data_IF_576102785977
#
_entry.id   IF_576102785977
#
_cell.length_a   1.000
_cell.length_b   1.000
_cell.length_c   1.000
_cell.angle_alpha   90.00
_cell.angle_beta   90.00
_cell.angle_gamma   90.00
#
_symmetry.space_group_name_H-M   'P 1'
#
loop_
_entity.id
_entity.type
_entity.pdbx_description
1 polymer ?
#
# COMPACT_ATOMS: atom_id res chain seq x y z
N UNK A 1 -40.41 9.85 36.42
CA UNK A 1 -39.74 8.28 35.42
C UNK A 1 -39.26 8.90 34.10
N UNK A 2 -40.11 9.81 33.50
CA UNK A 2 -40.05 10.11 32.00
C UNK A 2 -38.66 10.49 31.30
N UNK A 3 -38.24 11.81 32.77
CA UNK A 3 -36.84 12.53 32.49
C UNK A 3 -35.88 11.62 33.01
N UNK A 4 -36.12 10.14 33.71
CA UNK A 4 -34.94 9.45 33.64
C UNK A 4 -34.38 8.69 32.59
N UNK A 5 -35.37 8.45 31.59
CA UNK A 5 -34.66 7.95 30.17
C UNK A 5 -33.76 8.96 29.27
N UNK A 6 -34.37 10.06 29.69
CA UNK A 6 -33.82 11.41 28.39
C UNK A 6 -32.44 11.60 29.23
N UNK A 7 -31.62 11.18 30.29
CA UNK A 7 -30.23 11.78 31.00
C UNK A 7 -29.42 10.61 30.47
N UNK A 8 -30.00 9.91 30.33
CA UNK A 8 -29.27 8.39 29.79
C UNK A 8 -29.28 7.96 28.51
N UNK A 9 -29.58 8.65 27.39
CA UNK A 9 -29.75 8.97 26.01
C UNK A 9 -28.75 9.74 25.84
N UNK A 10 -28.80 11.10 26.74
CA UNK A 10 -27.73 12.15 26.47
C UNK A 10 -26.10 11.82 26.46
N UNK A 11 -26.22 10.67 27.28
CA UNK A 11 -24.62 10.49 27.81
C UNK A 11 -23.76 9.44 26.80
N UNK A 12 -24.73 9.01 25.52
CA UNK A 12 -24.20 8.18 24.63
C UNK A 12 -23.37 9.14 23.35
N UNK A 13 -23.44 10.47 23.53
CA UNK A 13 -22.61 10.98 22.41
C UNK A 13 -21.22 11.86 22.60
N UNK A 14 -20.77 11.49 24.40
CA UNK A 14 -19.98 12.27 24.67
C UNK A 14 -18.46 11.45 24.91
N UNK A 15 -18.31 10.26 23.14
CA UNK A 15 -17.23 10.06 23.06
C UNK A 15 -16.37 10.80 22.58
N UNK A 16 -15.72 11.96 22.54
CA UNK A 16 -14.98 12.82 22.10
C UNK A 16 -13.27 12.01 21.54
N UNK A 17 -13.56 11.91 20.27
CA UNK A 17 -11.56 11.14 20.42
C UNK A 17 -10.88 12.06 20.06
N UNK A 18 -10.11 12.51 20.86
CA UNK A 18 -8.85 13.09 21.20
C UNK A 18 -7.92 12.57 19.82
N UNK A 19 -7.94 13.47 18.97
CA UNK A 19 -7.61 13.20 17.84
C UNK A 19 -5.81 14.54 18.01
N UNK A 20 -5.29 14.02 18.94
CA UNK A 20 -3.61 14.34 19.19
C UNK A 20 -2.98 13.15 19.42
N UNK A 21 -3.37 12.20 19.29
CA UNK A 21 -2.63 10.98 18.38
C UNK A 21 -1.23 11.55 18.40
N UNK A 22 -0.07 11.61 19.13
CA UNK A 22 1.49 11.78 19.00
C UNK A 22 2.19 10.88 18.04
N UNK A 23 2.33 11.37 16.75
CA UNK A 23 3.20 10.53 15.96
C UNK A 23 3.90 9.68 16.53
N UNK A 24 4.22 8.50 16.32
CA UNK A 24 5.44 7.87 16.93
C UNK A 24 6.34 8.17 16.44
N UNK A 25 7.88 8.20 16.91
CA UNK A 25 8.49 8.46 16.69
C UNK A 25 9.53 7.80 15.21
N UNK A 26 9.08 6.50 15.38
CA UNK A 26 9.28 5.26 14.59
C UNK A 26 8.24 5.16 13.22
N UNK A 27 7.72 6.39 13.24
CA UNK A 27 6.74 6.43 12.19
C UNK A 27 7.38 6.80 10.03
N UNK A 28 7.30 5.79 9.79
CA UNK A 28 7.54 6.16 7.75
C UNK A 28 6.79 6.97 7.77
N UNK A 29 7.22 8.34 7.59
CA UNK A 29 6.63 9.58 6.62
C UNK A 29 6.00 8.75 5.64
N UNK A 30 4.89 9.89 5.14
CA UNK A 30 4.32 9.73 3.67
C UNK A 30 4.83 9.27 2.73
N UNK A 31 5.94 10.09 2.58
CA UNK A 31 6.93 9.66 1.28
C UNK A 31 7.83 8.42 1.25
N UNK A 32 8.66 8.14 2.06
CA UNK A 32 8.91 6.45 2.13
C UNK A 32 7.68 5.41 2.55
N UNK A 33 6.95 6.06 2.60
CA UNK A 33 5.47 4.88 2.58
C UNK A 33 5.37 4.84 1.58
N UNK A 34 4.96 5.67 0.79
CA UNK A 34 3.87 5.55 -0.72
C UNK A 34 4.91 4.87 -1.35
N UNK A 35 6.05 5.16 -1.63
CA UNK A 35 7.42 4.34 -2.31
C UNK A 35 7.38 2.84 -1.63
N UNK A 36 7.41 2.25 -0.46
CA UNK A 36 7.66 1.42 -0.10
C UNK A 36 6.39 0.59 -0.15
N UNK A 37 5.28 0.65 -0.09
CA UNK A 37 3.88 -0.14 -0.23
C UNK A 37 4.00 0.09 -1.98
N UNK A 38 4.00 0.92 -2.89
CA UNK A 38 3.82 0.51 -3.77
C UNK A 38 4.82 -0.54 -4.41
N UNK A 39 6.03 -0.39 -4.19
CA UNK A 39 6.90 -1.94 -3.90
C UNK A 39 6.50 -3.05 -3.38
N UNK A 40 5.87 -2.88 -2.41
CA UNK A 40 5.52 -4.20 -1.69
C UNK A 40 4.14 -4.96 -2.64
N UNK A 41 3.46 -3.88 -2.98
CA UNK A 41 2.12 -4.63 -3.94
C UNK A 41 2.73 -4.93 -5.57
N UNK A 42 3.68 -3.95 -5.73
CA UNK A 42 3.93 -4.73 -6.64
C UNK A 42 4.65 -6.16 -7.08
N UNK A 43 5.58 -6.53 -5.68
CA UNK A 43 6.23 -7.65 -5.36
C UNK A 43 5.06 -8.64 -5.37
N UNK A 44 3.88 -8.68 -4.86
CA UNK A 44 3.03 -9.31 -4.56
C UNK A 44 2.48 -9.02 -6.17
N UNK A 45 1.71 -8.58 -6.59
CA UNK A 45 1.21 -9.01 -8.10
C UNK A 45 2.19 -9.92 -8.97
N UNK A 46 3.68 -9.64 -8.90
CA UNK A 46 4.65 -10.41 -9.63
C UNK A 46 4.46 -11.83 -8.94
N UNK A 47 4.37 -12.17 -7.59
CA UNK A 47 5.12 -13.72 -7.14
C UNK A 47 3.48 -14.07 -7.02
N UNK A 48 2.36 -13.95 -6.99
CA UNK A 48 0.59 -14.09 -7.74
C UNK A 48 1.13 -14.45 -9.56
N UNK A 49 1.55 -13.93 -10.10
CA UNK A 49 1.84 -13.98 -11.70
C UNK A 49 2.41 -14.98 -11.66
N UNK A 50 3.42 -15.26 -10.95
CA UNK A 50 4.49 -16.64 -10.95
C UNK A 50 4.18 -17.73 -10.66
N UNK A 51 2.89 -17.69 -9.65
CA UNK A 51 2.43 -18.94 -8.92
C UNK A 51 1.37 -19.62 -10.30
N UNK A 52 0.92 -18.37 -11.17
CA UNK A 52 -0.16 -18.62 -12.12
C UNK A 52 0.70 -19.66 -13.19
N UNK A 53 1.83 -19.27 -13.54
CA UNK A 53 2.90 -20.00 -14.25
C UNK A 53 3.15 -21.14 -13.47
N UNK A 54 3.71 -21.47 -12.39
CA UNK A 54 4.22 -22.52 -11.57
C UNK A 54 3.23 -22.80 -10.08
N UNK A 55 2.76 -24.07 -10.38
CA UNK A 55 1.40 -24.36 -9.22
C UNK A 55 2.22 -24.90 -7.67
N UNK A 56 3.47 -24.97 -8.51
CA UNK A 56 4.52 -25.66 -7.55
C UNK A 56 5.23 -24.64 -6.26
N UNK A 57 5.15 -23.12 -6.87
CA UNK A 57 5.61 -22.18 -6.17
C UNK A 57 5.26 -21.60 -4.93
N UNK A 58 5.64 -21.59 -3.83
CA UNK A 58 5.48 -21.35 -2.77
C UNK A 58 5.50 -19.97 -2.20
N UNK A 59 4.48 -19.28 -2.72
CA UNK A 59 4.37 -17.49 -3.16
C UNK A 59 4.46 -16.67 -1.88
N UNK A 60 4.31 -17.93 -0.55
CA UNK A 60 4.54 -17.17 0.56
C UNK A 60 5.71 -16.65 0.77
N UNK A 61 7.03 -18.15 0.82
CA UNK A 61 8.04 -17.46 0.51
C UNK A 61 8.77 -16.73 0.05
N UNK A 62 8.12 -16.80 -1.78
CA UNK A 62 9.08 -15.60 -2.36
C UNK A 62 8.27 -14.58 -2.13
N UNK A 63 7.36 -14.00 -1.85
CA UNK A 63 6.77 -12.67 -1.06
C UNK A 63 7.67 -12.35 0.02
N UNK A 64 7.89 -12.94 1.06
CA UNK A 64 8.88 -13.36 2.22
C UNK A 64 10.14 -12.29 1.52
N UNK A 65 10.96 -12.88 0.81
CA UNK A 65 11.61 -12.60 0.23
C UNK A 65 12.29 -11.45 -0.90
N UNK A 66 11.00 -11.14 -1.32
CA UNK A 66 10.94 -10.12 -2.29
C UNK A 66 10.70 -8.67 -0.71
N UNK A 67 9.96 -9.16 -0.10
CA UNK A 67 9.86 -7.67 0.73
C UNK A 67 11.06 -7.65 1.70
N UNK A 68 12.03 -8.52 2.10
CA UNK A 68 13.59 -8.57 2.43
C UNK A 68 14.07 -7.33 2.28
N UNK A 69 14.13 -7.80 0.65
CA UNK A 69 15.05 -6.74 0.02
C UNK A 69 14.25 -5.39 -0.88
N UNK A 70 13.34 -5.61 -0.78
CA UNK A 70 12.77 -4.03 -0.68
C UNK A 70 13.13 -3.62 0.68
N UNK A 71 12.55 -3.95 1.92
CA UNK A 71 13.01 -3.21 3.12
C UNK A 71 14.35 -2.85 3.05
N UNK A 72 15.61 -3.46 2.57
CA UNK A 72 16.69 -3.23 2.59
C UNK A 72 16.97 -2.07 1.33
N UNK A 73 16.57 -2.02 0.42
CA UNK A 73 16.46 -0.97 -0.79
C UNK A 73 15.92 0.50 -0.11
N UNK A 74 15.13 0.27 0.75
CA UNK A 74 14.65 1.71 1.36
C UNK A 74 15.15 2.04 2.73
N UNK A 75 16.26 1.07 2.83
CA UNK A 75 16.41 1.82 4.17
C UNK A 75 15.70 1.61 5.78
N UNK A 76 14.63 0.15 5.96
CA UNK A 76 13.89 0.36 6.49
C UNK A 76 13.92 -0.89 6.87
N UNK A 77 13.00 -1.26 8.99
CA UNK A 77 13.06 -2.44 9.07
C UNK A 77 11.50 -3.41 8.74
N UNK A 78 11.49 -4.28 8.90
CA UNK A 78 9.89 -4.32 8.84
C UNK A 78 9.00 -4.83 9.97
N UNK A 79 9.25 -4.42 10.79
CA UNK A 79 8.76 -3.73 12.07
C UNK A 79 8.68 -2.18 11.81
N UNK A 80 9.67 -1.23 11.73
CA UNK A 80 9.20 0.03 11.25
C UNK A 80 7.78 0.24 10.37
N UNK A 81 7.93 -0.61 9.30
CA UNK A 81 7.30 -1.09 7.68
C UNK A 81 5.81 -1.38 8.59
N UNK A 82 5.70 -2.18 9.30
CA UNK A 82 4.32 -2.90 9.96
C UNK A 82 3.72 -2.01 11.07
N UNK A 83 4.64 -1.11 11.82
CA UNK A 83 3.77 -0.05 12.60
C UNK A 83 3.30 0.93 11.91
N UNK A 84 4.12 1.57 11.10
CA UNK A 84 3.57 2.53 10.25
C UNK A 84 2.37 2.51 8.90
N UNK A 85 1.96 1.02 8.59
CA UNK A 85 1.11 0.55 7.75
C UNK A 85 -0.18 0.59 8.83
N UNK A 86 0.04 -0.33 9.94
CA UNK A 86 -0.77 -0.13 11.47
C UNK A 86 -1.48 1.07 11.65
N UNK A 87 -0.25 2.58 11.93
CA UNK A 87 -1.18 3.62 12.04
C UNK A 87 -1.82 3.95 10.86
N UNK A 88 -1.23 3.97 9.57
CA UNK A 88 -2.10 4.55 7.86
C UNK A 88 -3.60 4.28 8.25
N UNK A 89 -3.57 2.49 8.33
CA UNK A 89 -4.89 1.74 8.45
C UNK A 89 -5.86 2.30 9.90
N UNK A 90 -5.57 2.88 10.47
CA UNK A 90 -6.26 3.43 11.59
C UNK A 90 -6.63 4.88 11.65
N UNK A 91 -5.96 5.37 10.42
CA UNK A 91 -6.24 6.93 9.84
C UNK A 91 -6.61 6.77 8.45
N UNK A 92 -8.17 6.40 8.07
CA UNK A 92 -8.34 6.25 6.89
C UNK A 92 -8.42 7.73 6.01
N UNK A 93 -8.20 8.69 6.27
CA UNK A 93 -8.26 9.74 5.55
C UNK A 93 -6.69 9.81 5.34
N UNK A 94 -5.78 10.14 5.81
CA UNK A 94 -4.23 9.87 5.78
C UNK A 94 -3.84 8.46 4.83
N UNK A 95 -4.59 7.33 4.85
CA UNK A 95 -4.23 6.36 4.47
C UNK A 95 -5.04 6.31 2.94
N UNK A 96 -6.19 6.81 2.79
CA UNK A 96 -6.36 7.20 1.36
C UNK A 96 -5.49 8.03 0.58
N UNK A 97 -4.79 8.95 0.90
CA UNK A 97 -3.64 9.75 0.35
C UNK A 97 -3.03 9.40 -0.12
N UNK A 98 -2.19 7.84 0.92
CA UNK A 98 -1.07 7.02 0.35
C UNK A 98 -1.42 6.20 -0.37
N UNK A 99 -2.85 5.61 -0.46
CA UNK A 99 -2.95 4.64 -1.60
C UNK A 99 -3.47 5.70 -2.93
N UNK A 100 -4.03 6.76 -2.86
CA UNK A 100 -3.78 7.82 -3.96
C UNK A 100 -2.69 8.03 -4.50
N UNK A 101 -1.60 8.07 -3.71
CA UNK A 101 -0.46 8.42 -4.59
C UNK A 101 0.25 7.01 -4.74
N UNK A 102 0.09 5.79 -4.31
CA UNK A 102 0.44 4.74 -4.43
C UNK A 102 0.23 4.33 -5.58
N UNK A 103 -1.25 4.22 -6.04
CA UNK A 103 -1.55 4.18 -7.66
C UNK A 103 -1.19 4.73 -8.36
N UNK A 104 -1.01 6.53 -8.26
CA UNK A 104 -0.11 6.93 -9.05
C UNK A 104 1.85 6.52 -9.26
N UNK A 105 2.09 6.18 -8.60
CA UNK A 105 3.00 5.56 -8.86
C UNK A 105 2.95 4.48 -9.87
N UNK A 106 2.18 3.23 -9.58
CA UNK A 106 2.08 2.16 -9.82
C UNK A 106 1.63 2.16 -11.55
N UNK A 107 0.71 3.19 -11.90
CA UNK A 107 0.39 3.53 -13.21
C UNK A 107 1.08 4.07 -13.96
N UNK A 108 2.25 5.44 -13.25
CA UNK A 108 3.44 5.30 -13.71
C UNK A 108 4.38 4.57 -14.48
N UNK A 109 5.08 4.12 -13.84
CA UNK A 109 5.82 2.89 -13.68
C UNK A 109 5.00 2.04 -15.08
N UNK A 110 3.78 1.79 -15.03
CA UNK A 110 3.30 0.60 -16.06
C UNK A 110 2.82 1.44 -17.26
N UNK A 111 3.06 2.76 -17.21
CA UNK A 111 2.77 3.33 -18.88
C UNK A 111 4.02 4.11 -18.92
N UNK A 112 4.60 3.80 -20.50
CA UNK A 112 5.60 4.03 -21.04
C UNK A 112 5.33 4.88 -21.41
N UNK A 113 6.72 5.75 -20.90
CA UNK A 113 6.82 7.41 -21.00
C UNK A 113 7.14 8.06 -22.62
N UNK A 114 5.91 7.80 -22.96
CA UNK A 114 5.43 8.73 -23.68
C UNK A 114 3.98 9.32 -23.68
N UNK A 115 3.87 10.56 -23.19
CA UNK A 115 3.37 11.60 -23.24
C UNK A 115 2.93 12.10 -21.58
N UNK A 116 4.33 13.00 -21.64
CA UNK A 116 3.38 14.69 -20.85
C UNK A 116 3.03 15.15 -21.54
N UNK A 117 1.91 15.15 -20.30
CA UNK A 117 0.77 16.73 -20.44
C UNK A 117 -0.05 16.54 -18.54
N UNK A 118 0.38 17.60 -18.03
CA UNK A 118 0.03 18.39 -16.77
C UNK A 118 -1.63 18.07 -16.48
N UNK A 119 -2.19 17.82 -15.60
CA UNK A 119 -2.91 18.61 -14.69
C UNK A 119 -4.08 17.04 -14.42
N UNK A 120 -3.97 17.30 -12.88
CA UNK A 120 -5.78 16.52 -12.48
C UNK A 120 -6.94 17.47 -12.30
N UNK A 121 -8.01 17.11 -11.61
CA UNK A 121 -8.62 15.95 -12.09
C UNK A 121 -10.06 15.77 -12.87
N UNK A 122 -10.02 14.49 -13.62
CA UNK A 122 -11.51 14.47 -13.85
C UNK A 122 -11.57 12.91 -14.43
N UNK A 123 -12.47 12.28 -14.13
CA UNK A 123 -13.11 11.26 -14.34
C UNK A 123 -13.54 10.91 -15.61
N UNK A 124 -13.50 9.57 -15.40
CA UNK A 124 -14.21 8.42 -16.71
C UNK A 124 -12.96 8.02 -17.82
N UNK A 125 -13.22 6.77 -17.74
CA UNK A 125 -13.73 6.07 -19.27
C UNK A 125 -13.13 6.03 -20.34
N UNK A 126 -11.93 5.12 -20.94
CA UNK A 126 -12.11 4.45 -22.30
C UNK A 126 -11.41 3.16 -22.16
N UNK A 127 -11.52 2.09 -22.11
CA UNK A 127 -11.64 1.44 -23.45
C UNK A 127 -10.57 0.72 -23.62
N UNK A 128 -10.03 -0.96 -22.85
CA UNK A 128 -9.55 -1.72 -24.17
C UNK A 128 -8.65 -1.36 -24.94
N UNK A 129 -7.15 -2.05 -24.65
CA UNK A 129 -6.30 -3.24 -25.23
C UNK A 129 -5.22 -3.84 -24.48
N UNK A 130 -5.16 -5.07 -24.92
CA UNK A 130 -3.95 -5.66 -24.63
C UNK A 130 -2.75 -5.02 -24.99
N UNK A 131 -1.52 -4.87 -24.08
CA UNK A 131 -0.35 -5.19 -24.94
C UNK A 131 0.94 -5.52 -23.58
N UNK A 132 1.21 -6.83 -23.54
CA UNK A 132 2.43 -7.28 -23.40
C UNK A 132 3.69 -6.43 -21.92
N UNK A 133 4.10 -6.72 -20.92
CA UNK A 133 4.87 -6.13 -20.22
C UNK A 133 5.97 -7.25 -20.24
N UNK A 134 7.22 -6.12 -20.29
CA UNK A 134 9.00 -6.55 -20.53
C UNK A 134 8.94 -7.17 -19.23
N UNK A 135 9.60 -8.65 -19.75
CA UNK A 135 9.99 -9.29 -18.53
C UNK A 135 10.90 -8.87 -17.84
N UNK A 136 11.45 -8.56 -15.95
CA UNK A 136 12.00 -8.46 -15.58
C UNK A 136 12.52 -10.02 -15.30
N UNK A 137 13.69 -10.76 -15.18
CA UNK A 137 13.70 -12.37 -15.34
C UNK A 137 14.86 -11.84 -13.95
N UNK A 138 14.88 -12.59 -12.89
CA UNK A 138 15.64 -12.94 -11.47
C UNK A 138 16.09 -14.05 -12.17
N UNK A 139 17.77 -13.65 -12.15
CA UNK A 139 18.68 -15.36 -12.01
C UNK A 139 18.36 -15.61 -11.04
N UNK A 140 17.55 -16.79 -11.16
CA UNK A 140 17.37 -18.21 -9.54
C UNK A 140 18.92 -19.11 -9.79
N UNK A 141 19.75 -18.75 -9.21
CA UNK A 141 20.54 -19.94 -9.31
C UNK A 141 20.35 -21.30 -8.55
N UNK A 142 19.98 -22.23 -9.06
CA UNK A 142 19.99 -23.40 -8.42
C UNK A 142 20.61 -24.05 -7.73
N UNK A 143 20.63 -24.11 -6.22
CA UNK A 143 21.75 -25.26 -6.20
C UNK A 143 21.71 -26.52 -6.38
N UNK A 144 22.82 -27.36 -6.51
CA UNK A 144 22.94 -28.97 -6.42
C UNK A 144 22.17 -29.67 -5.69
#
# INVERSE_FOLDING_TARGET
MRWLMIAVFSFAFASCIDSRQKKPKNLLEFTPMTAVLADVLTADAVANERKYHDSLLNVNNLSAAYYQQIFKLHNISKEQFTASYEYYVNHPDEFKIVLDSVSTIINRRMSPANHSTTAGPGSQETNKSQTTLPQLKPKIKNPK
#
